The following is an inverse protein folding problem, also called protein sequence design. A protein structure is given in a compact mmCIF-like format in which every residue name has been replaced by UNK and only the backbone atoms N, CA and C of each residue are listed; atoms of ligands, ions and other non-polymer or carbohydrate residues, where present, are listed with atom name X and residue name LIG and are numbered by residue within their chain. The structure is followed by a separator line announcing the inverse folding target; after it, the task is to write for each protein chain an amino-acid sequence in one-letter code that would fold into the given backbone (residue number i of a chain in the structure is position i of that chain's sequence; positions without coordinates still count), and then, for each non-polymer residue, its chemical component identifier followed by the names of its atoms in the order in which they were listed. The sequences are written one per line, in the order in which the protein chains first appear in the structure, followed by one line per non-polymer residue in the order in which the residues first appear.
data_IF_800843506056
#
_entry.id   IF_800843506056
#
_cell.length_a   1.000
_cell.length_b   1.000
_cell.length_c   1.000
_cell.angle_alpha   90.00
_cell.angle_beta   90.00
_cell.angle_gamma   90.00
#
_symmetry.space_group_name_H-M   'P 1'
#
loop_
_entity.id
_entity.type
_entity.pdbx_description
1 polymer ?
#
# COMPACT_ATOMS: atom_id res chain seq x y z
N UNK A 1 23.55 -12.23 -2.16
CA UNK A 1 21.94 -12.25 -3.17
C UNK A 1 22.68 -10.84 -4.58
N UNK A 2 22.49 -9.82 -3.98
CA UNK A 2 23.09 -8.64 -5.12
C UNK A 2 23.97 -9.65 -6.04
N UNK A 3 25.16 -10.49 -5.93
CA UNK A 3 25.78 -10.59 -7.42
C UNK A 3 25.10 -11.45 -7.79
N UNK A 4 24.42 -12.50 -7.30
CA UNK A 4 23.59 -13.34 -8.22
C UNK A 4 22.42 -12.76 -9.04
N UNK A 5 21.82 -11.69 -8.83
CA UNK A 5 21.28 -10.74 -9.35
C UNK A 5 22.09 -9.90 -10.41
N UNK A 6 23.03 -9.72 -10.00
CA UNK A 6 24.13 -9.08 -11.23
C UNK A 6 24.75 -9.69 -12.04
N UNK A 7 24.35 -11.09 -11.88
CA UNK A 7 25.17 -12.14 -12.79
C UNK A 7 24.08 -12.60 -14.28
N UNK A 8 22.64 -12.50 -12.96
CA UNK A 8 21.50 -12.72 -14.63
C UNK A 8 21.59 -11.61 -14.80
N UNK A 9 21.59 -10.17 -14.57
CA UNK A 9 21.57 -9.31 -15.74
C UNK A 9 22.79 -9.01 -16.70
N UNK A 10 24.34 -9.52 -16.90
CA UNK A 10 25.45 -9.63 -17.49
C UNK A 10 25.29 -10.61 -18.42
N UNK A 11 24.32 -12.05 -17.91
CA UNK A 11 24.31 -13.22 -18.64
C UNK A 11 23.07 -13.60 -19.63
N UNK A 12 22.11 -12.97 -19.34
CA UNK A 12 20.81 -13.18 -19.64
C UNK A 12 20.28 -11.82 -20.40
N UNK A 13 20.75 -11.81 -22.11
CA UNK A 13 20.34 -11.21 -22.92
C UNK A 13 18.65 -11.46 -23.61
N UNK A 14 17.72 -11.93 -22.74
CA UNK A 14 16.55 -11.89 -22.92
C UNK A 14 15.80 -10.90 -21.92
N UNK A 15 15.30 -10.24 -21.87
CA UNK A 15 14.19 -9.96 -20.74
C UNK A 15 13.14 -10.13 -20.09
N UNK A 16 12.47 -11.29 -21.27
CA UNK A 16 11.74 -11.35 -20.77
C UNK A 16 11.78 -13.23 -19.67
N UNK A 17 13.10 -13.48 -19.88
CA UNK A 17 13.76 -14.88 -19.67
C UNK A 17 14.68 -14.47 -18.02
N UNK A 18 15.32 -13.21 -18.06
CA UNK A 18 15.80 -12.23 -17.03
C UNK A 18 14.79 -12.35 -15.92
N UNK A 19 13.63 -11.46 -16.39
CA UNK A 19 12.24 -11.25 -15.38
C UNK A 19 11.64 -13.04 -14.86
N UNK A 20 12.11 -13.57 -15.42
CA UNK A 20 11.24 -15.52 -15.12
C UNK A 20 12.34 -15.83 -14.06
N UNK A 21 13.52 -15.70 -14.31
CA UNK A 21 14.89 -16.39 -13.34
C UNK A 21 15.07 -15.11 -11.98
N UNK A 22 15.03 -13.66 -12.19
CA UNK A 22 14.53 -13.17 -11.35
C UNK A 22 13.47 -13.34 -10.61
N UNK A 23 12.36 -13.27 -10.60
CA UNK A 23 11.42 -14.10 -9.99
C UNK A 23 11.61 -15.55 -8.80
N UNK A 24 12.12 -16.29 -9.68
CA UNK A 24 12.66 -17.82 -9.62
C UNK A 24 12.91 -17.85 -8.45
N UNK A 25 14.61 -17.31 -8.49
CA UNK A 25 15.40 -16.58 -7.42
C UNK A 25 15.24 -15.98 -6.21
N UNK A 26 14.25 -14.78 -6.30
CA UNK A 26 13.73 -14.21 -4.77
C UNK A 26 12.72 -14.93 -4.48
N UNK A 27 11.82 -15.79 -5.28
CA UNK A 27 10.79 -16.99 -4.73
C UNK A 27 11.39 -18.30 -3.73
N UNK A 28 13.01 -18.65 -4.14
CA UNK A 28 13.92 -19.40 -3.60
C UNK A 28 14.07 -18.95 -2.35
N UNK A 29 15.08 -17.50 -2.45
CA UNK A 29 15.33 -17.31 -1.09
C UNK A 29 14.16 -16.66 -0.56
N UNK A 30 12.91 -15.99 -0.35
CA UNK A 30 12.01 -16.02 0.13
C UNK A 30 11.11 -17.29 0.89
N UNK A 31 12.05 -18.60 -0.01
CA UNK A 31 11.32 -19.54 1.22
C UNK A 31 12.36 -19.60 2.18
N UNK A 32 13.14 -19.12 2.60
CA UNK A 32 14.63 -19.03 3.20
C UNK A 32 14.11 -18.30 4.83
N UNK A 33 13.79 -17.55 4.39
CA UNK A 33 13.42 -16.15 5.36
C UNK A 33 11.79 -15.30 5.04
N UNK A 34 11.59 -14.55 5.99
CA UNK A 34 10.25 -13.83 6.59
C UNK A 34 10.12 -12.62 5.33
N UNK A 35 10.32 -12.59 4.24
CA UNK A 35 10.10 -12.17 2.70
C UNK A 35 9.14 -13.09 1.89
N UNK A 36 8.65 -14.12 2.32
CA UNK A 36 7.31 -14.71 1.78
C UNK A 36 6.15 -13.64 1.66
N UNK A 37 6.25 -12.72 3.22
CA UNK A 37 5.12 -11.73 2.80
C UNK A 37 5.18 -10.76 1.72
N UNK A 38 5.99 -10.31 0.83
CA UNK A 38 6.41 -9.65 -0.02
C UNK A 38 6.31 -10.29 -1.70
N UNK A 39 6.11 -11.41 -1.76
CA UNK A 39 5.72 -12.48 -2.90
C UNK A 39 4.36 -12.01 -3.44
N UNK A 40 3.68 -11.61 -3.24
CA UNK A 40 2.25 -10.96 -3.51
C UNK A 40 2.76 -9.96 -4.39
N UNK A 41 3.35 -8.83 -3.88
CA UNK A 41 3.54 -7.79 -4.96
C UNK A 41 4.69 -7.88 -6.41
N UNK A 42 4.87 -9.35 -6.29
CA UNK A 42 5.73 -9.69 -7.30
C UNK A 42 4.84 -9.90 -9.05
N UNK A 43 3.37 -10.05 -8.19
CA UNK A 43 2.52 -10.43 -9.29
C UNK A 43 1.70 -9.65 -9.70
N UNK A 44 1.80 -8.13 -9.27
CA UNK A 44 1.03 -6.77 -9.53
C UNK A 44 2.02 -6.11 -11.23
N UNK A 45 0.81 -6.29 -12.06
CA UNK A 45 1.36 -6.11 -13.58
C UNK A 45 2.38 -4.29 -13.52
N UNK A 46 1.94 -3.57 -12.64
CA UNK A 46 2.53 -2.14 -12.34
C UNK A 46 3.52 -2.06 -11.31
N UNK A 47 4.80 -2.12 -11.92
CA UNK A 47 6.06 -2.76 -11.40
C UNK A 47 6.53 -1.08 -10.29
N UNK A 48 6.04 0.04 -10.37
CA UNK A 48 6.20 0.74 -10.21
C UNK A 48 5.61 1.19 -8.94
N UNK A 49 4.13 1.00 -8.94
CA UNK A 49 3.29 0.91 -7.61
C UNK A 49 3.64 -0.44 -6.75
N UNK A 50 3.65 -1.83 -7.68
CA UNK A 50 4.66 -2.65 -6.66
C UNK A 50 6.00 -2.03 -5.82
N UNK A 51 6.97 -1.35 -6.43
CA UNK A 51 8.12 -1.07 -5.92
C UNK A 51 8.27 -0.21 -5.11
N UNK A 52 7.08 1.00 -5.07
CA UNK A 52 6.95 1.76 -3.99
C UNK A 52 6.47 1.44 -2.49
N UNK A 53 4.96 0.46 -3.05
CA UNK A 53 4.75 -0.28 -2.02
C UNK A 53 5.46 -0.96 -0.84
N UNK A 54 6.57 -1.89 -0.95
CA UNK A 54 7.88 -2.45 -1.06
C UNK A 54 8.94 -1.41 0.10
N UNK A 55 9.01 -0.35 -0.82
CA UNK A 55 9.81 0.63 -0.20
C UNK A 55 9.18 1.04 1.37
N UNK A 56 7.99 1.37 0.81
CA UNK A 56 7.10 1.94 2.58
C UNK A 56 7.21 0.65 3.55
N UNK A 57 7.02 -0.47 3.07
CA UNK A 57 7.08 -1.36 3.63
C UNK A 57 8.22 -2.13 4.50
N UNK A 58 9.33 -1.91 3.61
CA UNK A 58 11.26 -2.38 4.24
C UNK A 58 11.06 -0.99 5.27
N UNK A 59 10.66 0.09 5.09
CA UNK A 59 10.69 1.60 5.75
C UNK A 59 9.72 1.20 7.14
N UNK A 60 9.11 0.73 7.46
CA UNK A 60 7.91 0.72 8.04
C UNK A 60 9.00 0.53 9.92
N UNK A 61 7.72 0.96 11.24
CA UNK A 61 8.75 0.43 11.83
C UNK A 61 9.02 -0.58 12.15
N UNK A 62 9.94 -1.13 12.96
CA UNK A 62 9.98 -2.72 13.14
C UNK A 62 8.95 -3.53 14.03
N UNK A 63 7.95 -2.80 14.86
CA UNK A 63 7.01 -3.42 15.47
C UNK A 63 5.92 -3.59 14.41
N UNK A 64 5.61 -2.91 13.56
CA UNK A 64 4.64 -2.93 12.28
C UNK A 64 4.62 -4.20 11.49
N UNK A 65 3.79 -4.93 11.42
CA UNK A 65 3.48 -6.11 10.90
C UNK A 65 2.36 -5.72 9.75
N UNK A 66 3.10 -5.69 8.39
CA UNK A 66 2.40 -5.82 7.09
C UNK A 66 1.97 -6.65 6.35
N UNK A 67 0.69 -6.94 6.54
CA UNK A 67 0.51 -8.55 5.58
C UNK A 67 -0.11 -7.89 3.98
N UNK A 68 -0.09 -7.92 2.68
CA UNK A 68 -0.07 -7.97 1.93
C UNK A 68 -1.47 -8.97 0.91
N UNK A 69 -2.24 -8.71 -0.03
CA UNK A 69 -3.09 -9.75 -0.59
C UNK A 69 -3.14 -9.03 -2.15
N UNK A 70 -3.18 -9.67 -3.36
CA UNK A 70 -3.55 -9.02 -4.53
C UNK A 70 -4.51 -10.19 -5.06
N UNK A 71 -5.35 -9.58 -5.34
CA UNK A 71 -6.66 -10.12 -5.75
C UNK A 71 -6.62 -10.71 -7.21
N UNK A 72 -6.40 -9.68 -8.05
CA UNK A 72 -6.14 -9.02 -9.16
C UNK A 72 -4.05 -9.26 -9.57
N UNK A 73 -3.81 -9.42 -10.97
CA UNK A 73 -2.36 -9.63 -10.91
C UNK A 73 -2.77 -8.35 -12.24
N UNK A 74 -3.32 -8.01 -13.22
CA UNK A 74 -3.80 -7.03 -13.73
C UNK A 74 -4.29 -6.10 -13.45
N UNK A 75 -3.35 -4.47 -13.20
CA UNK A 75 -3.59 -3.26 -12.45
C UNK A 75 -3.91 -2.68 -13.30
N UNK A 76 -4.96 -2.44 -13.86
CA UNK A 76 -5.75 -1.22 -14.62
C UNK A 76 -6.46 -0.01 -13.71
N UNK A 77 -6.03 1.14 -13.69
CA UNK A 77 -5.98 2.14 -13.64
C UNK A 77 -5.75 3.80 -14.53
N UNK A 78 -7.16 4.45 -14.81
CA UNK A 78 -7.15 5.81 -15.57
C UNK A 78 -6.19 6.55 -15.29
N UNK A 79 -5.93 6.69 -13.96
CA UNK A 79 -5.21 7.91 -12.43
C UNK A 79 -3.44 7.67 -13.69
N UNK A 80 -3.05 9.15 -13.27
CA UNK A 80 -1.81 9.21 -13.41
C UNK A 80 -0.65 8.37 -12.11
N UNK A 81 0.26 7.78 -12.62
CA UNK A 81 1.35 7.10 -12.00
C UNK A 81 1.85 7.79 -10.61
N UNK A 82 2.19 9.07 -10.73
CA UNK A 82 2.33 10.07 -9.91
C UNK A 82 0.86 10.29 -8.74
N UNK A 83 -0.01 10.53 -9.52
CA UNK A 83 -0.97 10.53 -8.34
C UNK A 83 -1.55 9.36 -7.41
N UNK A 84 -1.50 7.89 -8.52
CA UNK A 84 -1.59 7.04 -7.75
C UNK A 84 -0.45 6.67 -6.47
N UNK A 85 0.94 6.85 -6.65
CA UNK A 85 1.90 6.98 -5.63
C UNK A 85 1.31 7.46 -4.54
N UNK A 86 1.03 9.10 -4.99
CA UNK A 86 0.39 9.92 -3.76
C UNK A 86 -0.44 9.43 -2.73
N UNK A 87 -1.52 9.39 -3.62
CA UNK A 87 -2.58 8.32 -2.86
C UNK A 87 -2.88 7.45 -1.79
N UNK A 88 -2.17 6.22 -2.34
CA UNK A 88 -1.03 5.22 -2.29
C UNK A 88 -0.44 5.64 -0.66
N UNK A 89 0.88 5.73 -1.04
CA UNK A 89 1.55 6.63 -0.07
C UNK A 89 0.89 7.20 0.92
N UNK A 90 -0.46 8.06 1.02
CA UNK A 90 -0.52 8.82 2.09
C UNK A 90 -1.23 7.77 3.14
N UNK A 91 -1.70 6.99 1.97
CA UNK A 91 -3.09 6.22 3.13
C UNK A 91 -1.73 4.86 3.73
N UNK A 92 -0.39 4.30 3.48
CA UNK A 92 -0.22 3.65 3.87
C UNK A 92 0.58 4.18 5.39
N UNK A 93 1.03 5.47 5.09
CA UNK A 93 2.04 6.21 6.00
C UNK A 93 1.20 6.81 7.38
N UNK A 94 -0.41 7.28 7.05
CA UNK A 94 -1.37 7.02 7.78
C UNK A 94 -1.79 5.86 8.85
N UNK A 95 -1.90 4.81 8.02
CA UNK A 95 -2.17 3.35 8.07
C UNK A 95 -0.76 3.26 9.48
N UNK A 96 0.36 3.29 8.91
CA UNK A 96 1.64 3.10 9.77
C UNK A 96 1.76 4.03 11.49
N UNK A 97 1.61 5.64 10.76
CA UNK A 97 1.52 6.48 12.39
C UNK A 97 0.20 6.21 12.96
N UNK A 98 -0.55 5.50 13.18
CA UNK A 98 -1.70 5.32 13.76
C UNK A 98 -1.04 3.99 14.40
N UNK A 99 -0.24 3.05 14.15
CA UNK A 99 0.09 1.49 14.84
C UNK A 99 1.13 2.37 16.46
N UNK A 100 0.60 1.38 16.99
CA UNK A 100 1.70 1.29 18.03
C UNK A 100 1.66 0.40 18.33
N UNK A 101 3.11 -0.07 19.69
CA UNK A 101 3.59 -1.81 19.61
C UNK A 101 2.46 -3.22 19.77
N UNK A 102 1.27 -2.41 20.41
CA UNK A 102 0.16 -3.32 20.85
C UNK A 102 -0.67 -3.39 19.40
N UNK A 103 -0.92 -2.34 19.08
CA UNK A 103 -2.00 -2.32 17.38
C UNK A 103 -1.13 -2.22 16.52
N UNK A 104 -0.04 -3.00 16.33
CA UNK A 104 0.58 -3.23 15.00
C UNK A 104 0.52 -3.60 13.36
N UNK A 105 -0.78 -4.51 13.18
CA UNK A 105 -1.17 -5.00 12.57
C UNK A 105 -2.08 -3.94 11.55
N UNK A 106 -1.29 -4.33 9.73
CA UNK A 106 -2.14 -3.63 8.69
C UNK A 106 -1.88 -4.59 7.65
N UNK A 107 -2.96 -4.56 6.93
CA UNK A 107 -3.35 -5.42 5.70
C UNK A 107 -3.30 -4.19 4.62
N UNK A 108 -2.87 -4.87 3.14
CA UNK A 108 -2.82 -3.92 2.28
C UNK A 108 -3.29 -4.82 1.05
N UNK A 109 -4.73 -4.58 0.38
CA UNK A 109 -5.03 -5.45 0.11
C UNK A 109 -5.36 -4.72 -1.62
N UNK A 110 -5.13 -5.31 -3.20
CA UNK A 110 -5.16 -4.77 -3.96
C UNK A 110 -5.81 -5.56 -5.15
N UNK A 111 -6.57 -4.94 -5.80
CA UNK A 111 -7.67 -5.90 -7.11
C UNK A 111 -7.79 -4.74 -8.10
N UNK A 112 -8.30 -5.48 -9.19
CA UNK A 112 -8.54 -4.39 -10.12
C UNK A 112 -10.11 -5.05 -10.68
N UNK A 113 -11.16 -4.50 -10.65
CA UNK A 113 -12.46 -4.91 -11.15
C UNK A 113 -13.19 -3.71 -12.07
N UNK A 114 -13.64 -4.04 -13.10
CA UNK A 114 -13.96 -3.29 -14.15
C UNK A 114 -13.26 -2.10 -14.77
N UNK A 115 -12.15 -2.58 -15.10
CA UNK A 115 -11.17 -1.30 -15.36
C UNK A 115 -11.02 -0.35 -14.53
N UNK A 116 -11.10 -0.53 -13.23
CA UNK A 116 -10.93 0.18 -11.59
C UNK A 116 -10.28 -0.71 -10.63
N UNK A 117 -8.74 0.02 -10.31
CA UNK A 117 -8.07 -0.23 -9.03
C UNK A 117 -8.84 -0.22 -8.23
N UNK A 118 -8.81 -1.08 -7.15
CA UNK A 118 -9.07 -1.30 -5.60
C UNK A 118 -8.00 -1.31 -5.14
N UNK A 119 -8.06 0.01 -3.88
CA UNK A 119 -6.77 -0.11 -3.07
C UNK A 119 -7.55 -0.15 -1.51
N UNK A 120 -6.98 -1.13 -0.95
CA UNK A 120 -7.59 -0.99 0.79
C UNK A 120 -6.51 -1.46 1.73
N UNK A 121 -6.20 -0.17 2.47
CA UNK A 121 -5.34 -0.31 3.60
C UNK A 121 -6.35 -0.26 4.95
N UNK A 122 -5.99 -1.45 5.87
CA UNK A 122 -6.99 -1.30 6.73
C UNK A 122 -5.92 -1.70 8.30
N UNK A 123 -5.60 -0.90 9.50
CA UNK A 123 -4.78 -1.51 10.66
C UNK A 123 -5.94 -1.22 11.43
N UNK A 124 -5.41 -1.68 12.98
CA UNK A 124 -5.86 -1.90 13.83
C UNK A 124 -6.05 -0.24 14.66
N UNK A 125 -7.12 -0.07 15.00
CA UNK A 125 -7.10 1.60 15.92
C UNK A 125 -7.77 1.33 17.48
N UNK A 126 -7.28 2.20 18.01
CA UNK A 126 -8.36 2.75 19.61
C UNK A 126 -9.83 3.25 19.19
N UNK A 127 -10.71 2.88 19.71
CA UNK A 127 -12.02 3.44 19.92
C UNK A 127 -11.84 4.25 18.95
N UNK A 128 -12.21 4.53 17.56
CA UNK A 128 -12.69 5.26 17.09
C UNK A 128 -14.18 5.90 17.33
N UNK A 129 -14.45 7.27 17.65
CA UNK A 129 -15.60 7.42 17.32
C UNK A 129 -16.86 8.16 16.21
N UNK A 130 -17.59 7.21 16.14
CA UNK A 130 -18.60 7.58 15.23
C UNK A 130 -18.35 8.93 14.53
N UNK A 131 -18.28 10.01 15.25
CA UNK A 131 -18.15 11.27 14.83
C UNK A 131 -17.28 11.69 14.28
N UNK A 132 -15.85 10.99 14.45
CA UNK A 132 -14.87 11.75 14.27
C UNK A 132 -14.73 11.09 12.55
N UNK A 133 -14.91 10.40 12.36
CA UNK A 133 -14.77 9.63 10.67
C UNK A 133 -15.42 10.76 9.39
N UNK A 134 -16.82 11.45 9.85
CA UNK A 134 -17.19 11.95 9.01
C UNK A 134 -16.45 13.63 8.71
N UNK A 135 -15.33 13.72 9.90
CA UNK A 135 -14.21 14.56 9.51
C UNK A 135 -12.68 14.30 9.18
N UNK A 136 -12.51 12.95 8.87
CA UNK A 136 -11.03 12.74 8.52
C UNK A 136 -10.86 12.97 7.32
N UNK A 137 -11.75 13.46 6.31
CA UNK A 137 -11.13 14.37 4.85
C UNK A 137 -11.62 15.72 4.86
N UNK A 138 -12.24 16.34 6.40
CA UNK A 138 -11.82 17.81 6.09
C UNK A 138 -10.53 18.48 6.20
N UNK A 139 -10.60 19.65 5.42
CA UNK A 139 -9.16 19.98 5.74
C UNK A 139 -8.73 20.83 6.59
N UNK A 140 -7.46 20.43 7.03
CA UNK A 140 -6.97 20.40 8.39
C UNK A 140 -7.52 19.76 9.58
N UNK A 141 -8.27 18.56 9.50
CA UNK A 141 -8.82 17.92 10.08
C UNK A 141 -7.26 17.03 10.97
N UNK A 142 -6.73 16.45 12.05
CA UNK A 142 -6.00 15.61 12.86
C UNK A 142 -6.02 15.86 14.12
N UNK A 143 -5.85 14.39 14.48
CA UNK A 143 -5.95 13.55 15.54
C UNK A 143 -4.83 14.15 16.31
N UNK A 144 -3.47 14.22 15.79
CA UNK A 144 -2.27 13.88 16.14
C UNK A 144 -2.26 15.71 16.25
N UNK A 145 -1.43 15.74 18.25
CA UNK A 145 -0.99 16.84 19.09
C UNK A 145 0.34 17.36 18.18
N UNK A 146 0.55 17.16 17.39
CA UNK A 146 2.12 17.77 17.34
C UNK A 146 2.48 18.98 16.34
N UNK A 147 1.05 19.72 16.09
CA UNK A 147 1.34 20.62 15.17
C UNK A 147 1.69 21.10 13.80
N UNK A 148 2.28 20.28 13.72
CA UNK A 148 3.05 20.25 12.20
C UNK A 148 2.15 19.86 10.93
N UNK A 149 2.02 20.43 10.39
CA UNK A 149 1.23 20.05 9.34
C UNK A 149 0.23 19.06 8.86
N UNK A 150 -0.32 18.77 9.82
CA UNK A 150 -1.14 17.42 9.52
C UNK A 150 -2.38 17.73 9.26
N UNK A 151 -3.28 16.75 8.59
CA UNK A 151 -4.86 16.90 8.47
C UNK A 151 -5.14 17.79 7.17
N UNK A 152 -3.91 17.78 5.96
CA UNK A 152 -3.84 17.67 4.61
C UNK A 152 -3.93 16.76 3.98
N UNK A 153 -3.19 15.58 4.40
CA UNK A 153 -3.12 14.04 3.49
C UNK A 153 -4.23 14.21 2.84
N UNK A 154 -4.91 13.52 4.24
CA UNK A 154 -6.64 12.34 3.52
C UNK A 154 -7.11 13.40 2.71
N UNK A 155 -7.38 14.50 2.95
CA UNK A 155 -7.64 15.43 2.77
C UNK A 155 -7.41 15.36 1.05
N UNK A 156 -6.28 15.77 0.73
CA UNK A 156 -5.59 15.72 -0.83
C UNK A 156 -5.78 14.84 -1.32
N UNK A 157 -5.19 13.43 -0.56
CA UNK A 157 -5.77 12.02 -1.62
C UNK A 157 -7.03 12.16 -1.75
N UNK A 158 -8.23 12.58 -0.99
CA UNK A 158 -9.64 12.63 -1.89
C UNK A 158 -9.81 13.32 -2.64
N UNK A 159 -9.36 14.70 -2.96
CA UNK A 159 -9.16 16.08 -3.87
C UNK A 159 -8.83 14.70 -5.11
N UNK A 160 -7.90 14.07 -5.23
CA UNK A 160 -6.77 13.61 -6.16
C UNK A 160 -7.75 12.22 -6.65
N UNK A 161 -8.45 11.64 -5.47
CA UNK A 161 -9.53 10.63 -6.33
C UNK A 161 -10.91 11.14 -7.09
N UNK A 162 -11.32 12.25 -6.33
CA UNK A 162 -12.33 13.32 -6.98
C UNK A 162 -12.43 13.21 -8.38
N UNK A 163 -11.07 14.04 -8.58
CA UNK A 163 -10.41 14.48 -9.87
C UNK A 163 -10.63 13.56 -10.69
N UNK A 164 -10.26 12.24 -10.66
CA UNK A 164 -10.03 10.69 -11.55
C UNK A 164 -11.50 9.97 -11.23
N UNK A 165 -12.73 10.84 -11.22
CA UNK A 165 -14.27 10.30 -10.84
C UNK A 165 -13.94 9.15 -10.29
N UNK A 166 -12.89 8.58 -8.88
CA UNK A 166 -13.45 7.78 -8.14
C UNK A 166 -13.87 8.05 -6.96
N UNK A 167 -13.86 7.06 -5.95
CA UNK A 167 -14.14 7.12 -4.73
C UNK A 167 -13.48 6.61 -3.63
N UNK A 168 -13.10 7.12 -2.59
CA UNK A 168 -12.62 6.87 -1.27
C UNK A 168 -13.56 6.79 0.16
N UNK A 169 -13.72 5.75 0.29
CA UNK A 169 -14.35 5.80 1.70
C UNK A 169 -13.81 4.84 2.97
N UNK A 170 -14.25 5.16 4.20
CA UNK A 170 -13.77 4.82 5.19
C UNK A 170 -14.73 3.48 5.62
N UNK A 171 -14.12 2.27 6.71
CA UNK A 171 -15.20 1.23 7.13
C UNK A 171 -14.44 1.04 8.26
N UNK A 172 -15.89 0.88 8.90
CA UNK A 172 -14.80 0.43 10.38
C UNK A 172 -15.71 -0.79 10.74
N UNK A 173 -15.08 -2.15 11.24
CA UNK A 173 -15.13 -3.29 11.86
C UNK A 173 -14.88 -4.01 13.50
N UNK A 174 -16.23 -3.84 13.54
CA UNK A 174 -16.09 -4.07 15.18
C UNK A 174 -15.27 -3.27 16.40
N UNK A 175 -15.51 -1.82 15.97
CA UNK A 175 -14.80 -0.63 16.85
C UNK A 175 -13.21 -0.78 16.83
N UNK A 176 -12.54 -1.69 16.05
CA UNK A 176 -11.12 -2.14 16.46
C UNK A 176 -10.32 -2.18 15.50
N UNK A 177 -10.94 -1.86 13.68
CA UNK A 177 -9.71 -1.57 12.19
C UNK A 177 -10.65 -0.97 11.92
N UNK A 178 -10.15 -0.11 11.30
CA UNK A 178 -10.45 0.74 10.24
C UNK A 178 -9.61 0.81 8.94
N UNK A 179 -10.76 0.72 7.98
CA UNK A 179 -10.27 0.54 6.42
C UNK A 179 -10.13 1.84 5.64
N UNK A 180 -9.25 1.71 4.96
CA UNK A 180 -9.64 3.12 3.67
C UNK A 180 -9.75 2.41 2.40
N UNK A 181 -11.02 2.66 1.97
CA UNK A 181 -11.08 1.87 0.31
C UNK A 181 -11.09 3.34 -0.28
N UNK A 182 -10.19 2.80 -1.33
CA UNK A 182 -10.49 3.48 -2.99
C UNK A 182 -10.56 3.10 -4.00
N UNK A 183 -11.32 3.81 -4.79
CA UNK A 183 -11.72 2.67 -5.84
C UNK A 183 -11.70 3.64 -7.48
N UNK A 184 -10.35 3.43 -8.21
CA UNK A 184 -10.30 4.60 -9.18
C UNK A 184 -10.02 3.95 -10.43
#
# INVERSE_FOLDING_TARGET
HLNAILNMHLTIDNYEELVAKQSEYITEIAREDDSRKYLPLLKISDKILAGFIYSKIVRAPEYVRTDIRVWNKEIVSGISEHHLIEIVGTLIDNAYEACTEEKNQVLIEIDSQNDKLIFTIKNQVENIGLGEISHFFEKGFSTKEDGKKHGLGLYNAKMLVNRYHGEITVEIEERKYISFVVVI
#
